data_IF_084026920990
#
_entry.id   IF_084026920990
#
_cell.length_a   1.000
_cell.length_b   1.000
_cell.length_c   1.000
_cell.angle_alpha   90.00
_cell.angle_beta   90.00
_cell.angle_gamma   90.00
#
_symmetry.space_group_name_H-M   'P 1'
#
loop_
_entity.id
_entity.type
_entity.pdbx_description
1 polymer ?
#
# COMPACT_ATOMS: atom_id res chain seq x y z
N UNK A 1 71.83 3.52 14.33
CA UNK A 1 70.99 2.33 14.23
C UNK A 1 69.98 2.47 15.53
N UNK A 2 68.81 2.24 15.19
CA UNK A 2 67.61 2.87 14.16
C UNK A 2 66.56 3.68 14.62
N UNK A 3 66.07 4.21 14.04
CA UNK A 3 64.99 5.35 14.52
C UNK A 3 63.82 4.45 15.22
N UNK A 4 63.52 5.54 16.37
CA UNK A 4 61.79 5.38 17.28
C UNK A 4 60.80 6.28 16.02
N UNK A 5 60.42 4.87 15.01
CA UNK A 5 59.26 5.11 14.60
C UNK A 5 58.02 5.53 15.63
N UNK A 6 57.63 6.89 15.75
CA UNK A 6 56.53 7.51 16.71
C UNK A 6 55.60 7.65 15.12
N UNK A 7 54.42 6.89 15.22
CA UNK A 7 53.54 6.85 14.66
C UNK A 7 52.72 7.61 14.67
N UNK A 8 52.64 9.23 13.70
CA UNK A 8 52.11 9.93 13.94
C UNK A 8 50.50 9.28 13.07
N UNK A 9 49.41 9.13 13.75
CA UNK A 9 48.06 9.36 12.31
C UNK A 9 47.14 9.92 13.22
N UNK A 10 46.95 10.98 13.00
CA UNK A 10 45.51 12.21 12.86
C UNK A 10 44.52 11.78 13.90
N UNK A 11 44.19 12.37 14.75
CA UNK A 11 43.19 12.24 15.32
C UNK A 11 41.86 12.73 13.98
N UNK A 12 41.14 11.73 13.43
CA UNK A 12 39.97 12.02 12.73
C UNK A 12 39.15 12.49 13.89
N UNK A 13 38.80 14.16 13.97
CA UNK A 13 37.45 14.57 14.29
C UNK A 13 36.52 14.14 13.90
N UNK A 14 35.98 12.93 14.69
CA UNK A 14 34.64 12.51 14.57
C UNK A 14 33.59 13.67 15.30
N UNK A 15 33.38 14.15 14.23
CA UNK A 15 32.19 15.82 13.95
C UNK A 15 30.79 14.67 14.73
N UNK A 16 30.85 14.51 16.03
CA UNK A 16 29.27 14.06 16.32
C UNK A 16 28.50 15.40 15.65
N UNK A 17 27.80 14.85 14.53
CA UNK A 17 26.40 15.64 14.32
C UNK A 17 25.42 15.08 15.41
N UNK A 18 25.14 15.84 16.22
CA UNK A 18 24.08 15.43 17.31
C UNK A 18 22.46 15.36 16.66
N UNK A 19 22.06 13.82 16.44
CA UNK A 19 20.74 14.39 16.63
C UNK A 19 19.83 13.11 15.35
N UNK A 20 20.51 12.15 14.45
CA UNK A 20 20.19 11.15 13.09
C UNK A 20 20.78 10.03 14.15
N UNK A 21 19.75 9.09 14.89
CA UNK A 21 20.38 7.86 14.97
C UNK A 21 20.18 7.30 13.45
N UNK A 22 20.83 6.80 12.87
CA UNK A 22 20.95 6.16 11.36
C UNK A 22 20.37 4.93 11.71
N UNK A 23 19.19 4.84 10.90
CA UNK A 23 18.86 3.57 11.04
C UNK A 23 19.68 2.32 10.59
N UNK A 24 19.95 0.68 11.12
CA UNK A 24 20.88 0.10 10.77
C UNK A 24 20.17 -0.13 9.09
N UNK A 25 21.21 -1.02 7.95
CA UNK A 25 20.83 -1.55 7.25
C UNK A 25 19.89 -2.42 7.33
N UNK A 26 19.82 -3.40 8.09
CA UNK A 26 19.01 -4.19 8.35
C UNK A 26 17.08 -3.62 8.58
N UNK A 27 17.72 -2.55 9.15
CA UNK A 27 15.77 -1.75 9.68
C UNK A 27 15.56 -1.09 8.31
N UNK A 28 16.23 -0.45 6.99
CA UNK A 28 16.47 -0.10 6.28
C UNK A 28 15.51 -1.32 5.15
N UNK A 29 15.90 -2.06 5.18
CA UNK A 29 16.00 -3.75 4.45
C UNK A 29 14.42 -4.10 4.85
N UNK A 30 14.44 -4.58 5.72
CA UNK A 30 13.09 -4.92 6.78
C UNK A 30 11.76 -3.99 6.80
N UNK A 31 12.06 -2.39 6.34
CA UNK A 31 10.91 -1.29 6.33
C UNK A 31 10.68 -2.09 4.83
N UNK A 32 11.65 -1.56 3.91
CA UNK A 32 11.64 -2.10 2.35
C UNK A 32 10.61 -3.23 1.97
N UNK A 33 10.76 -4.39 2.65
CA UNK A 33 10.41 -5.57 2.49
C UNK A 33 9.09 -5.56 3.35
N UNK A 34 8.51 -4.88 4.04
CA UNK A 34 7.06 -4.57 4.87
C UNK A 34 6.30 -3.81 3.96
N UNK A 35 6.97 -2.96 3.29
CA UNK A 35 6.21 -1.76 2.43
C UNK A 35 6.06 -2.60 1.47
N UNK A 36 6.58 -3.27 0.83
CA UNK A 36 6.34 -4.08 -0.27
C UNK A 36 5.48 -5.53 -0.51
N UNK A 37 5.46 -6.21 0.86
CA UNK A 37 4.15 -7.29 1.73
C UNK A 37 3.20 -6.48 1.52
N UNK A 38 3.07 -5.44 2.23
CA UNK A 38 1.37 -3.90 2.07
C UNK A 38 1.52 -4.24 0.99
N UNK A 39 2.12 -3.53 0.20
CA UNK A 39 1.84 -3.36 -1.02
C UNK A 39 1.25 -4.75 -1.59
N UNK A 40 1.56 -5.84 -1.84
CA UNK A 40 0.90 -7.13 -2.30
C UNK A 40 -0.20 -7.68 -2.18
N UNK A 41 -0.83 -7.31 -0.48
CA UNK A 41 -2.21 -7.59 0.26
C UNK A 41 -3.17 -6.24 0.51
N UNK A 42 -2.68 -5.54 -0.16
CA UNK A 42 -3.68 -4.18 -0.96
C UNK A 42 -3.95 -4.59 -2.14
N UNK A 43 -2.99 -5.31 -3.32
CA UNK A 43 -3.56 -5.35 -4.54
C UNK A 43 -4.44 -6.80 -4.60
N UNK A 44 -4.26 -7.34 -3.78
CA UNK A 44 -4.82 -8.68 -3.62
C UNK A 44 -6.73 -8.05 -3.11
N UNK A 45 -6.32 -7.62 -2.01
CA UNK A 45 -7.65 -6.95 -2.04
C UNK A 45 -8.79 -6.72 -3.15
N UNK A 46 -7.86 -5.23 -3.56
CA UNK A 46 -8.30 -4.99 -4.58
C UNK A 46 -8.92 -5.99 -5.84
N UNK A 47 -8.36 -6.76 -5.95
CA UNK A 47 -8.70 -7.33 -7.07
C UNK A 47 -9.97 -7.94 -6.61
N UNK A 48 -9.74 -8.89 -5.72
CA UNK A 48 -10.88 -9.59 -5.13
C UNK A 48 -12.34 -9.00 -4.90
N UNK A 49 -12.25 -7.44 -4.40
CA UNK A 49 -13.22 -6.57 -4.33
C UNK A 49 -14.23 -6.46 -5.97
N UNK A 50 -13.24 -6.38 -6.40
CA UNK A 50 -13.26 -6.21 -8.37
C UNK A 50 -13.87 -7.40 -9.16
N UNK A 51 -13.62 -8.38 -8.24
CA UNK A 51 -14.04 -10.13 -8.88
C UNK A 51 -15.83 -10.26 -8.00
N UNK A 52 -15.78 -9.67 -6.81
CA UNK A 52 -17.12 -9.68 -6.31
C UNK A 52 -17.82 -8.63 -6.85
N UNK A 53 -17.83 -7.65 -7.32
CA UNK A 53 -18.45 -6.70 -7.86
C UNK A 53 -19.09 -7.20 -9.58
N UNK A 54 -18.05 -7.89 -10.20
CA UNK A 54 -18.00 -8.79 -11.30
C UNK A 54 -19.15 -10.03 -11.00
N UNK A 55 -19.64 -10.48 -10.09
CA UNK A 55 -20.54 -11.51 -10.14
C UNK A 55 -21.40 -11.00 -10.19
N UNK A 56 -21.54 -9.78 -8.75
CA UNK A 56 -22.93 -9.07 -8.59
C UNK A 56 -23.49 -8.93 -9.73
N UNK A 57 -22.60 -7.99 -10.64
CA UNK A 57 -22.96 -7.49 -11.72
C UNK A 57 -23.48 -8.79 -13.05
N UNK A 58 -22.98 -9.69 -12.68
CA UNK A 58 -23.12 -10.67 -13.68
C UNK A 58 -24.53 -11.74 -13.76
N UNK A 59 -24.83 -11.43 -11.91
CA UNK A 59 -26.17 -12.46 -11.35
C UNK A 59 -26.94 -11.41 -11.36
N UNK A 60 -27.20 -10.03 -11.74
CA UNK A 60 -27.84 -9.48 -11.56
C UNK A 60 -28.19 -8.74 -13.06
N UNK A 61 -28.36 -9.58 -14.06
CA UNK A 61 -28.28 -8.81 -15.33
C UNK A 61 -28.90 -7.49 -15.92
N UNK A 62 -30.76 -7.82 -15.69
CA UNK A 62 -31.94 -7.36 -16.09
C UNK A 62 -32.13 -5.96 -15.13
N UNK A 63 -31.46 -6.14 -14.30
CA UNK A 63 -31.23 -4.71 -13.08
C UNK A 63 -30.52 -3.51 -13.73
N UNK A 64 -30.68 -2.20 -13.90
CA UNK A 64 -29.48 -1.32 -13.88
C UNK A 64 -28.84 -1.00 -12.70
N UNK A 65 -27.57 -1.41 -12.85
CA UNK A 65 -26.51 -1.57 -11.49
C UNK A 65 -25.79 -0.47 -11.82
N UNK A 66 -25.71 0.90 -11.14
CA UNK A 66 -24.58 1.97 -11.03
C UNK A 66 -23.76 1.02 -9.90
N UNK A 67 -22.21 1.32 -10.50
CA UNK A 67 -21.10 0.97 -9.62
C UNK A 67 -19.86 2.33 -9.13
N UNK A 68 -19.48 2.50 -8.17
CA UNK A 68 -18.66 3.33 -8.11
C UNK A 68 -17.22 2.75 -6.92
N UNK A 69 -16.41 2.99 -7.38
CA UNK A 69 -14.78 2.51 -6.68
C UNK A 69 -13.99 3.96 -5.70
N UNK A 70 -13.50 3.38 -4.93
CA UNK A 70 -12.59 4.70 -4.14
C UNK A 70 -11.71 4.17 -3.99
N UNK A 71 -10.32 4.23 -3.88
CA UNK A 71 -8.95 3.90 -3.29
C UNK A 71 -8.40 4.34 -2.64
N UNK A 72 -8.12 4.26 -1.49
CA UNK A 72 -7.62 5.49 -0.14
C UNK A 72 -6.35 4.54 0.16
N UNK A 73 -4.98 5.69 1.07
CA UNK A 73 -4.04 4.91 1.24
C UNK A 73 -4.22 3.23 2.67
N UNK A 74 -5.28 3.54 2.67
CA UNK A 74 -5.71 2.50 3.72
C UNK A 74 -7.31 1.45 3.41
N UNK A 75 -7.59 1.88 3.03
CA UNK A 75 -8.56 1.03 2.42
C UNK A 75 -9.51 1.09 0.58
N UNK A 76 -9.98 -0.12 -0.12
CA UNK A 76 -10.60 0.32 -1.09
C UNK A 76 -12.28 0.12 -0.29
N UNK A 77 -12.97 0.74 -1.33
CA UNK A 77 -14.57 1.05 -0.84
C UNK A 77 -15.03 1.00 -2.42
N UNK A 78 -16.45 0.18 -2.91
CA UNK A 78 -16.56 -0.64 -3.97
C UNK A 78 -18.09 -0.61 -3.36
N UNK A 79 -18.77 0.51 -4.06
CA UNK A 79 -20.17 0.22 -4.12
C UNK A 79 -21.08 0.35 -5.21
N UNK A 80 -21.95 -1.04 -5.52
CA UNK A 80 -23.11 -1.17 -6.12
C UNK A 80 -24.39 -0.31 -5.61
N UNK A 81 -25.15 -0.23 -6.34
CA UNK A 81 -26.57 0.41 -6.22
C UNK A 81 -26.82 -0.19 -7.67
N UNK A 82 -28.40 -1.01 -7.17
CA UNK A 82 -29.44 -2.07 -7.53
C UNK A 82 -30.27 -1.18 -7.89
N UNK A 83 -30.84 -0.47 -8.94
CA UNK A 83 -32.29 0.37 -9.32
C UNK A 83 -33.02 -0.63 -9.24
N UNK A 84 -34.72 -0.97 -8.42
CA UNK A 84 -35.63 -1.62 -8.96
C UNK A 84 -36.30 -0.50 -9.93
N UNK A 85 -36.92 -1.56 -11.22
CA UNK A 85 -37.71 -0.71 -11.68
C UNK A 85 -38.93 -1.34 -11.41
N UNK A 86 -40.29 -0.74 -11.53
CA UNK A 86 -41.72 -1.05 -11.31
C UNK A 86 -41.74 -2.50 -12.44
N UNK A 87 -42.30 -3.49 -12.45
CA UNK A 87 -43.13 -4.23 -13.77
C UNK A 87 -43.66 -3.07 -14.65
N UNK A 88 -43.31 -3.37 -15.96
CA UNK A 88 -44.42 -2.44 -16.80
C UNK A 88 -45.73 -3.01 -16.75
N UNK A 89 -46.41 -2.18 -16.73
CA UNK A 89 -47.94 -1.57 -16.07
C UNK A 89 -48.65 -1.63 -15.25
N UNK A 90 -47.42 -1.68 -13.96
CA UNK A 90 -47.83 -0.89 -12.50
C UNK A 90 -46.90 0.36 -12.53
N UNK A 91 -47.51 1.00 -13.17
CA UNK A 91 -47.99 2.73 -12.75
C UNK A 91 -49.19 2.99 -11.70
N UNK A 92 -48.89 3.35 -10.34
CA UNK A 92 -49.93 3.25 -9.40
C UNK A 92 -49.34 5.19 -8.89
#
# INVERSE_FOLDING_TARGET
MGDSMVLHDNYTNVIAIEGVAKETDEQIINKILYEEELRKRKLEALNIARRALRYITGYLTDYTIETSQEVTKDYVRIEAKIYFKPPEGMEG
#
